data_IF_156328365739
#
_entry.id   IF_156328365739
#
_cell.length_a   1.000
_cell.length_b   1.000
_cell.length_c   1.000
_cell.angle_alpha   90.00
_cell.angle_beta   90.00
_cell.angle_gamma   90.00
#
_symmetry.space_group_name_H-M   'P 1'
#
loop_
_entity.id
_entity.type
_entity.pdbx_description
1 polymer ?
#
# COMPACT_ATOMS: atom_id res chain seq x y z
N UNK A 1 -3.99 -2.05 -15.53
CA UNK A 1 -4.47 -0.96 -16.31
C UNK A 1 -3.54 0.42 -15.99
N UNK A 2 -3.15 0.89 -17.12
CA UNK A 2 -2.50 2.33 -16.46
C UNK A 2 -3.49 3.72 -16.35
N UNK A 3 -3.07 4.51 -15.82
CA UNK A 3 -3.94 5.73 -15.03
C UNK A 3 -4.48 6.52 -16.08
N UNK A 4 -4.02 6.65 -17.42
CA UNK A 4 -4.32 7.33 -18.37
C UNK A 4 -5.95 6.32 -19.03
N UNK A 5 -5.90 5.10 -18.77
CA UNK A 5 -6.89 3.99 -19.42
C UNK A 5 -7.72 4.49 -18.07
N UNK A 6 -7.39 4.38 -16.82
CA UNK A 6 -8.22 4.19 -15.87
C UNK A 6 -9.48 5.29 -16.01
N UNK A 7 -8.55 6.90 -16.56
CA UNK A 7 -9.51 8.23 -16.74
C UNK A 7 -10.43 8.38 -17.72
N UNK A 8 -10.28 7.21 -18.76
CA UNK A 8 -10.88 7.01 -19.81
C UNK A 8 -12.13 5.92 -19.80
N UNK A 9 -12.17 5.22 -18.67
CA UNK A 9 -13.26 3.95 -18.59
C UNK A 9 -14.61 4.91 -19.24
N UNK A 10 -15.10 4.13 -20.18
CA UNK A 10 -16.73 4.58 -20.13
C UNK A 10 -17.61 3.38 -19.75
N UNK A 11 -17.27 2.33 -19.70
CA UNK A 11 -18.09 0.92 -19.12
C UNK A 11 -17.43 0.55 -17.92
N UNK A 12 -18.58 -0.15 -17.43
CA UNK A 12 -17.89 -0.61 -15.90
C UNK A 12 -17.29 -0.04 -15.13
N UNK A 13 -17.35 1.44 -15.37
CA UNK A 13 -16.35 2.42 -14.63
C UNK A 13 -16.45 2.20 -13.06
N UNK A 14 -17.85 1.38 -12.60
CA UNK A 14 -18.12 1.63 -11.22
C UNK A 14 -17.40 0.31 -10.70
N UNK A 15 -16.59 -0.77 -11.38
CA UNK A 15 -15.91 -1.90 -10.69
C UNK A 15 -14.42 -1.50 -10.26
N UNK A 16 -14.10 -0.69 -10.76
CA UNK A 16 -12.64 0.32 -10.65
C UNK A 16 -12.70 1.25 -9.48
N UNK A 17 -11.75 1.06 -8.40
CA UNK A 17 -11.28 1.86 -7.65
C UNK A 17 -10.01 2.13 -7.34
N UNK A 18 -9.39 3.55 -7.81
CA UNK A 18 -7.61 3.31 -7.33
C UNK A 18 -8.01 3.78 -6.23
N UNK A 19 -7.17 2.92 -5.45
CA UNK A 19 -6.36 2.25 -3.68
C UNK A 19 -5.64 3.46 -3.73
N UNK A 20 -4.43 2.59 -2.42
CA UNK A 20 -3.17 3.12 -2.33
C UNK A 20 -2.20 3.40 -3.21
N UNK A 21 -1.63 3.97 -4.08
CA UNK A 21 -0.32 3.86 -4.88
C UNK A 21 0.60 2.64 -3.92
N UNK A 22 1.11 1.76 -5.20
CA UNK A 22 2.35 1.10 -4.70
C UNK A 22 3.53 1.37 -5.02
N UNK A 23 4.26 1.57 -4.05
CA UNK A 23 5.70 2.45 -4.12
C UNK A 23 6.58 0.93 -3.13
N UNK A 24 7.53 1.28 -3.93
CA UNK A 24 9.15 0.65 -3.01
C UNK A 24 8.96 0.53 -1.48
N UNK A 25 9.36 -0.28 -1.08
CA UNK A 25 9.45 -0.21 0.86
C UNK A 25 11.13 -1.02 0.67
N UNK A 26 11.07 -0.22 1.87
CA UNK A 26 12.71 -1.18 2.55
C UNK A 26 12.32 -1.93 3.87
N UNK A 27 12.97 -2.49 4.77
CA UNK A 27 12.77 -2.97 5.91
C UNK A 27 12.24 -2.13 7.19
N UNK A 28 12.30 -0.44 6.51
CA UNK A 28 11.24 0.66 7.48
C UNK A 28 10.42 1.52 6.95
N UNK A 29 10.02 1.34 5.85
CA UNK A 29 9.23 1.68 5.06
C UNK A 29 9.29 2.24 4.17
N UNK A 30 8.57 3.19 3.19
CA UNK A 30 8.28 3.48 2.00
C UNK A 30 9.81 4.18 1.85
N UNK A 31 10.09 3.62 0.20
CA UNK A 31 11.67 4.41 -0.09
C UNK A 31 11.20 6.20 -1.08
N UNK A 32 10.11 6.10 -1.45
CA UNK A 32 9.55 7.22 -1.73
C UNK A 32 8.62 7.96 -1.59
N UNK A 33 8.15 9.15 -1.19
CA UNK A 33 7.09 9.78 -0.60
C UNK A 33 5.62 9.43 -1.23
N UNK A 34 5.45 9.06 -2.77
CA UNK A 34 4.46 9.13 -3.47
C UNK A 34 4.63 8.03 -4.59
N UNK A 35 3.99 7.64 -5.49
CA UNK A 35 4.41 7.11 -6.78
C UNK A 35 4.00 7.85 -7.46
N UNK A 36 4.91 7.88 -8.50
CA UNK A 36 5.14 8.74 -10.05
C UNK A 36 3.90 9.45 -10.79
N UNK A 37 2.69 9.05 -10.71
CA UNK A 37 1.22 9.45 -11.61
C UNK A 37 1.21 11.20 -10.39
N UNK A 38 0.83 10.71 -8.69
CA UNK A 38 0.73 11.85 -7.86
C UNK A 38 2.21 12.58 -8.03
N UNK A 39 3.65 11.78 -7.93
CA UNK A 39 4.51 12.97 -7.80
C UNK A 39 4.75 13.97 -8.95
N UNK A 40 3.79 14.13 -10.41
CA UNK A 40 3.81 14.88 -11.30
C UNK A 40 3.07 16.20 -10.40
N UNK A 41 2.25 15.57 -10.10
CA UNK A 41 1.08 16.97 -9.56
C UNK A 41 1.46 17.89 -8.51
N UNK A 42 2.69 17.45 -7.24
CA UNK A 42 3.17 17.78 -6.78
C UNK A 42 3.64 18.89 -7.39
N UNK A 43 3.70 19.93 -7.08
CA UNK A 43 4.74 21.51 -7.76
C UNK A 43 5.45 21.67 -6.97
N UNK A 44 5.84 21.54 -5.30
CA UNK A 44 6.57 21.87 -4.64
C UNK A 44 7.85 20.82 -4.57
N UNK A 45 9.35 21.07 -4.10
CA UNK A 45 10.38 20.32 -3.53
C UNK A 45 9.89 20.23 -2.27
N UNK A 46 9.36 20.79 -1.40
CA UNK A 46 9.23 20.51 -0.11
C UNK A 46 7.91 19.99 0.16
N UNK A 47 7.92 18.36 0.44
CA UNK A 47 6.78 17.72 0.56
C UNK A 47 6.14 17.84 1.62
N UNK A 48 6.65 18.43 2.67
CA UNK A 48 5.72 18.73 3.77
C UNK A 48 4.96 19.46 4.22
N UNK A 49 3.57 19.41 4.25
CA UNK A 49 3.13 20.73 3.78
C UNK A 49 3.16 21.56 5.19
N UNK A 50 3.13 22.70 5.22
CA UNK A 50 3.04 23.52 6.63
C UNK A 50 1.41 23.41 7.49
N UNK A 51 0.84 22.92 6.86
CA UNK A 51 -0.27 22.33 7.81
C UNK A 51 0.07 21.47 8.79
N UNK A 52 0.51 20.30 8.69
CA UNK A 52 1.18 19.12 9.15
C UNK A 52 2.28 19.33 10.23
N UNK A 53 2.20 20.84 10.44
CA UNK A 53 3.41 21.38 11.24
C UNK A 53 4.86 20.59 11.58
N UNK A 54 5.07 20.03 12.12
CA UNK A 54 6.67 19.29 12.86
C UNK A 54 6.64 17.75 12.64
N UNK A 55 5.02 17.34 12.18
CA UNK A 55 5.11 16.13 12.15
C UNK A 55 5.28 15.49 10.88
N UNK A 56 6.57 14.13 11.00
CA UNK A 56 7.10 13.55 9.75
C UNK A 56 6.22 13.10 8.34
N UNK A 57 6.20 13.25 7.62
CA UNK A 57 5.54 12.76 6.71
C UNK A 57 5.84 11.15 6.26
N UNK A 58 5.17 10.49 5.90
CA UNK A 58 5.08 8.59 5.80
C UNK A 58 4.98 8.70 4.04
N UNK A 59 3.81 9.18 3.38
CA UNK A 59 3.76 8.72 2.16
C UNK A 59 2.36 9.03 1.98
N UNK A 60 1.61 9.51 0.35
CA UNK A 60 0.97 10.39 0.22
C UNK A 60 -0.01 9.68 -0.83
N UNK A 61 -0.97 9.54 -0.77
CA UNK A 61 -1.78 8.82 -1.64
C UNK A 61 -3.12 9.86 -2.73
N UNK A 62 -3.37 9.24 -3.61
CA UNK A 62 -4.70 9.68 -4.42
C UNK A 62 -6.04 8.63 -4.40
N UNK A 63 -6.60 8.98 -4.19
CA UNK A 63 -7.78 8.18 -4.46
C UNK A 63 -8.88 8.77 -5.17
N UNK A 64 -9.49 7.67 -6.49
CA UNK A 64 -10.23 8.16 -7.35
C UNK A 64 -11.30 6.92 -7.59
N UNK A 65 -12.30 7.02 -8.40
CA UNK A 65 -13.42 5.95 -8.57
C UNK A 65 -14.48 6.71 -8.50
N UNK A 66 -15.70 5.77 -8.90
CA UNK A 66 -17.19 5.77 -9.80
C UNK A 66 -17.63 5.25 -8.47
N UNK A 67 -18.48 5.91 -7.44
CA UNK A 67 -19.71 5.60 -6.67
C UNK A 67 -21.01 5.56 -7.64
N UNK A 68 -21.82 4.64 -7.88
CA UNK A 68 -23.01 4.68 -8.67
C UNK A 68 -23.73 4.94 -7.23
N UNK A 69 -25.61 4.96 -7.31
CA UNK A 69 -26.32 5.42 -6.51
C UNK A 69 -26.70 4.78 -5.36
N UNK A 70 -26.15 3.35 -5.32
CA UNK A 70 -25.54 2.56 -3.86
C UNK A 70 -24.44 3.12 -3.31
N UNK A 71 -23.68 4.16 -3.80
CA UNK A 71 -22.33 3.98 -2.81
C UNK A 71 -21.20 3.13 -2.90
N UNK A 72 -19.92 3.19 -2.46
CA UNK A 72 -18.60 2.43 -2.09
C UNK A 72 -18.58 2.03 -0.35
N UNK A 73 -18.12 1.00 -0.13
CA UNK A 73 -17.52 1.02 1.36
C UNK A 73 -16.42 0.41 1.62
N UNK A 74 -15.25 1.36 2.66
CA UNK A 74 -14.05 0.40 2.64
C UNK A 74 -13.96 -0.19 4.00
N UNK A 75 -15.48 -1.21 4.54
CA UNK A 75 -15.10 -1.88 5.65
C UNK A 75 -14.71 -0.46 6.54
N UNK A 76 -14.93 -1.39 8.05
CA UNK A 76 -14.61 -0.61 9.17
C UNK A 76 -13.14 -1.15 9.76
N UNK A 77 -11.86 -0.09 9.52
CA UNK A 77 -10.61 -0.65 9.89
C UNK A 77 -9.90 0.95 10.54
N UNK A 78 -8.57 0.51 10.92
CA UNK A 78 -7.98 1.67 11.12
C UNK A 78 -6.53 1.49 10.67
N UNK A 79 -6.07 3.00 10.17
CA UNK A 79 -4.60 3.20 10.18
C UNK A 79 -3.93 3.19 11.09
N UNK A 80 -2.40 2.57 11.13
CA UNK A 80 -1.35 2.97 11.52
C UNK A 80 -0.42 3.93 11.56
N UNK A 81 -0.94 5.13 10.66
CA UNK A 81 -0.45 6.65 10.49
C UNK A 81 -1.36 7.61 11.11
N UNK A 82 -1.16 8.83 11.52
CA UNK A 82 -1.55 10.02 11.05
C UNK A 82 -2.26 10.61 9.59
N UNK A 83 -3.71 11.03 9.64
CA UNK A 83 -3.67 11.16 8.41
C UNK A 83 -5.06 12.38 8.61
N UNK A 84 -4.05 12.82 6.82
CA UNK A 84 -5.07 14.39 6.51
C UNK A 84 -5.94 14.14 5.35
N UNK A 85 -7.63 13.43 5.21
CA UNK A 85 -7.73 13.15 4.12
C UNK A 85 -8.20 14.88 3.36
N UNK A 86 -8.13 14.51 2.35
CA UNK A 86 -8.32 16.06 1.76
C UNK A 86 -9.29 15.76 0.23
N UNK A 87 -10.66 16.20 0.32
CA UNK A 87 -11.95 15.90 -0.43
C UNK A 87 -11.75 16.58 -1.73
N UNK A 88 -11.49 16.21 -2.92
CA UNK A 88 -11.35 17.20 -3.84
C UNK A 88 -12.50 17.13 -5.10
N UNK A 89 -13.30 16.16 -4.81
CA UNK A 89 -14.52 15.77 -5.48
C UNK A 89 -15.31 14.55 -5.57
N UNK A 90 -16.62 15.42 -4.69
CA UNK A 90 -17.59 13.93 -4.43
C UNK A 90 -17.95 14.47 -3.12
N UNK A 91 -18.61 13.28 -2.39
CA UNK A 91 -18.77 13.09 -1.15
C UNK A 91 -18.50 12.29 -0.29
N UNK A 92 -17.86 12.06 0.77
CA UNK A 92 -17.65 11.23 2.10
C UNK A 92 -18.62 11.21 3.15
N UNK A 93 -19.12 10.15 3.92
CA UNK A 93 -18.99 10.17 5.14
C UNK A 93 -18.46 9.48 5.66
N UNK A 94 -17.71 9.41 6.73
CA UNK A 94 -16.92 8.53 7.64
C UNK A 94 -17.83 8.43 8.81
N UNK A 95 -17.93 7.16 8.78
CA UNK A 95 -18.21 6.53 10.23
C UNK A 95 -17.01 6.32 10.87
N UNK A 96 -16.73 6.98 12.08
CA UNK A 96 -15.23 6.90 13.12
C UNK A 96 -15.53 6.76 14.65
N UNK A 97 -14.43 5.91 14.98
CA UNK A 97 -14.50 5.40 16.57
C UNK A 97 -13.17 5.37 17.33
N UNK A 98 -13.10 5.55 18.59
CA UNK A 98 -12.31 6.04 19.17
C UNK A 98 -11.15 4.41 19.25
N UNK A 99 -9.86 4.56 19.57
CA UNK A 99 -9.07 3.42 19.42
C UNK A 99 -9.29 2.34 20.72
N UNK A 100 -9.71 3.51 21.92
CA UNK A 100 -10.51 2.68 23.35
C UNK A 100 -11.26 1.56 23.20
N UNK A 101 -11.77 1.71 22.32
CA UNK A 101 -13.33 0.67 21.95
C UNK A 101 -12.58 -0.38 21.32
N UNK A 102 -11.30 -0.96 21.33
CA UNK A 102 -10.58 -2.04 20.93
C UNK A 102 -11.38 -3.00 21.38
N UNK A 103 -11.36 -3.59 22.64
CA UNK A 103 -12.12 -4.93 22.97
C UNK A 103 -13.35 -4.83 22.41
N UNK A 104 -14.61 -4.37 21.91
CA UNK A 104 -15.77 -4.75 21.48
C UNK A 104 -15.17 -4.33 19.71
N UNK A 105 -14.90 -3.62 19.04
CA UNK A 105 -13.82 -4.01 18.02
C UNK A 105 -13.20 -4.96 17.74
N UNK A 106 -13.81 -6.23 17.81
CA UNK A 106 -12.69 -7.39 17.18
C UNK A 106 -12.10 -7.02 15.42
N UNK A 107 -10.79 -6.92 15.64
CA UNK A 107 -10.28 -6.66 14.52
C UNK A 107 -9.40 -8.45 14.38
N UNK A 108 -9.10 -8.60 13.11
CA UNK A 108 -8.82 -9.80 12.26
C UNK A 108 -7.07 -10.30 12.86
N UNK A 109 -6.18 -9.28 13.43
CA UNK A 109 -5.11 -9.45 14.42
C UNK A 109 -4.70 -9.32 15.60
N UNK A 110 -4.22 -9.83 16.15
CA UNK A 110 -3.87 -9.68 17.86
C UNK A 110 -3.29 -8.46 18.33
N UNK A 111 -4.42 -7.83 19.02
CA UNK A 111 -3.49 -6.55 19.60
C UNK A 111 -2.86 -6.70 20.39
N UNK A 112 -1.42 -6.13 20.92
CA UNK A 112 -0.95 -6.34 22.04
C UNK A 112 -0.88 -5.49 22.66
N UNK A 113 -0.90 -3.91 21.98
CA UNK A 113 -0.67 -3.15 23.19
C UNK A 113 -1.70 -1.53 22.20
N UNK A 114 -2.07 -0.53 23.21
CA UNK A 114 -2.95 0.46 22.56
C UNK A 114 -2.19 1.68 23.89
N UNK A 115 -0.92 2.33 22.66
CA UNK A 115 -0.63 3.59 23.50
C UNK A 115 -1.02 4.43 23.33
N UNK A 116 -0.43 5.71 24.98
CA UNK A 116 -1.13 6.71 25.08
C UNK A 116 -1.49 7.69 24.17
N UNK A 117 -0.98 7.78 22.85
CA UNK A 117 -1.13 8.65 21.85
C UNK A 117 -2.29 8.03 21.17
N UNK A 118 -3.19 6.81 21.60
CA UNK A 118 -4.19 6.45 20.42
C UNK A 118 -3.50 5.23 19.46
N UNK A 119 -2.02 4.88 19.44
CA UNK A 119 -1.52 4.14 18.16
C UNK A 119 -2.42 2.51 18.87
N UNK A 120 -2.60 1.46 18.00
CA UNK A 120 -2.58 0.09 18.15
C UNK A 120 -1.77 -0.70 17.33
N UNK A 121 -0.82 -1.31 18.39
CA UNK A 121 0.14 -2.19 17.57
C UNK A 121 -0.24 -4.02 17.89
N UNK A 122 -0.35 -4.49 16.89
CA UNK A 122 -0.19 -5.68 16.71
C UNK A 122 0.76 -6.74 17.03
N UNK A 123 2.27 -6.15 16.72
CA UNK A 123 3.42 -6.45 17.23
C UNK A 123 3.96 -5.79 18.95
N UNK A 124 4.20 -6.29 19.41
CA UNK A 124 5.23 -6.04 21.09
C UNK A 124 6.10 -4.42 20.62
N UNK A 125 6.70 -5.00 19.42
CA UNK A 125 7.82 -3.99 19.30
C UNK A 125 7.39 -3.21 18.47
N UNK A 126 6.51 -2.46 18.18
CA UNK A 126 5.94 -1.57 17.48
C UNK A 126 5.95 -0.37 18.63
N UNK A 127 6.95 0.86 18.54
CA UNK A 127 6.97 1.79 19.16
C UNK A 127 5.73 2.84 19.11
N UNK A 128 5.05 3.44 20.51
CA UNK A 128 4.08 4.53 20.06
C UNK A 128 4.47 5.52 18.63
N UNK A 129 5.41 5.80 18.50
CA UNK A 129 5.69 6.67 16.80
C UNK A 129 5.53 5.51 15.97
N UNK A 130 4.91 3.95 15.79
CA UNK A 130 5.17 3.15 14.64
C UNK A 130 6.59 2.72 14.44
N UNK A 131 7.45 3.02 15.22
CA UNK A 131 8.92 2.77 14.96
C UNK A 131 9.12 1.12 15.33
N UNK A 132 9.79 0.10 14.92
CA UNK A 132 10.24 -1.08 14.88
C UNK A 132 11.60 -0.98 15.98
N UNK A 133 11.99 -1.75 16.86
CA UNK A 133 13.48 -2.03 17.60
C UNK A 133 14.52 -2.50 16.47
N UNK A 134 16.00 -2.03 16.33
CA UNK A 134 16.81 -3.31 15.39
C UNK A 134 16.75 -4.22 16.44
N UNK A 135 16.49 -4.39 17.36
CA UNK A 135 16.71 -6.00 17.84
C UNK A 135 15.71 -6.58 17.64
N UNK A 136 14.75 -6.48 16.54
CA UNK A 136 13.37 -7.57 16.34
C UNK A 136 14.29 -8.86 15.22
N UNK A 137 14.51 -9.68 15.99
CA UNK A 137 15.14 -10.70 15.08
C UNK A 137 13.95 -11.48 14.41
N UNK A 138 12.83 -10.97 14.45
CA UNK A 138 11.38 -11.35 13.62
C UNK A 138 11.99 -11.02 12.17
N UNK A 139 12.44 -12.55 11.80
CA UNK A 139 12.27 -12.89 10.29
C UNK A 139 10.98 -12.97 9.75
N UNK A 140 10.14 -12.45 10.09
CA UNK A 140 8.75 -12.67 9.28
C UNK A 140 9.09 -10.29 9.02
N UNK A 141 9.47 -10.47 7.88
CA UNK A 141 9.11 -9.60 6.64
C UNK A 141 7.38 -9.35 6.58
N UNK A 142 6.68 -10.22 6.54
CA UNK A 142 5.63 -10.02 6.13
C UNK A 142 4.64 -9.41 7.57
N UNK A 143 5.36 -9.42 8.83
CA UNK A 143 5.12 -8.19 9.95
C UNK A 143 4.68 -7.09 9.64
N UNK A 144 6.33 -6.76 9.08
CA UNK A 144 6.35 -5.07 9.08
C UNK A 144 5.11 -4.63 7.90
N UNK A 145 5.34 -5.61 7.12
CA UNK A 145 4.68 -5.11 5.78
C UNK A 145 3.15 -5.05 6.38
N UNK A 146 2.93 -5.79 7.10
CA UNK A 146 0.94 -5.94 7.56
C UNK A 146 0.86 -4.79 8.55
N UNK A 147 1.75 -4.45 8.70
CA UNK A 147 1.33 -2.39 9.63
C UNK A 147 1.30 -1.45 8.77
N UNK A 148 2.00 -1.82 7.22
CA UNK A 148 1.65 -0.69 6.38
C UNK A 148 1.09 -0.56 5.31
N UNK A 149 -0.37 -1.00 6.00
CA UNK A 149 -2.07 -0.92 5.10
C UNK A 149 -1.82 -1.02 3.71
N UNK A 150 -0.63 -2.39 3.43
CA UNK A 150 -0.55 -1.94 1.46
C UNK A 150 -1.17 -3.83 1.01
N UNK A 151 -2.10 -3.80 1.24
CA UNK A 151 -2.92 -5.02 0.70
C UNK A 151 -2.11 -5.04 -0.36
N UNK A 152 -1.27 -6.61 -0.45
CA UNK A 152 -0.95 -7.07 -1.80
C UNK A 152 -2.08 -7.11 -2.88
N UNK A 153 -2.56 -6.89 -3.98
CA UNK A 153 -2.62 -7.43 -4.96
C UNK A 153 -4.15 -6.98 -5.68
N UNK A 154 -4.29 -5.77 -6.72
CA UNK A 154 -5.37 -6.31 -7.51
C UNK A 154 -4.90 -6.18 -9.26
N UNK A 155 -3.45 -6.09 -9.63
CA UNK A 155 -3.01 -6.34 -10.90
C UNK A 155 -1.84 -7.35 -10.66
N UNK A 156 -1.26 -8.16 -10.07
CA UNK A 156 0.08 -9.21 -9.64
C UNK A 156 -0.68 -10.58 -9.77
N UNK A 157 -2.26 -10.97 -10.20
CA UNK A 157 -2.12 -12.26 -10.28
C UNK A 157 -2.49 -12.31 -11.98
N UNK A 158 -1.94 -12.00 -12.94
CA UNK A 158 -1.75 -11.93 -14.33
C UNK A 158 -0.59 -12.65 -14.59
N UNK A 159 0.54 -13.06 -14.11
CA UNK A 159 1.76 -14.11 -14.12
C UNK A 159 1.49 -15.42 -13.78
N UNK A 160 1.37 -15.98 -15.05
CA UNK A 160 1.53 -17.55 -14.64
C UNK A 160 2.99 -18.29 -14.03
N UNK A 161 2.71 -18.80 -13.04
CA UNK A 161 4.25 -19.48 -13.04
C UNK A 161 5.03 -19.83 -13.44
N UNK A 162 4.54 -20.29 -15.35
CA UNK A 162 5.62 -20.56 -16.68
C UNK A 162 6.01 -19.45 -16.53
N UNK A 163 5.24 -18.40 -16.91
CA UNK A 163 5.63 -16.41 -17.22
C UNK A 163 6.55 -16.10 -15.79
N UNK A 164 6.74 -16.26 -14.79
CA UNK A 164 7.16 -16.12 -13.70
C UNK A 164 8.84 -15.93 -13.82
N UNK A 165 8.73 -17.75 -13.74
CA UNK A 165 9.59 -18.77 -14.11
C UNK A 165 10.51 -18.37 -15.11
N UNK A 166 9.77 -18.18 -16.40
CA UNK A 166 10.69 -17.26 -17.63
C UNK A 166 11.31 -16.17 -17.15
N UNK A 167 10.51 -15.10 -17.04
CA UNK A 167 11.16 -13.74 -16.30
C UNK A 167 12.32 -13.64 -15.90
N UNK A 168 12.37 -14.97 -14.20
CA UNK A 168 13.36 -15.03 -13.79
C UNK A 168 14.71 -15.54 -14.10
N UNK A 169 14.74 -16.37 -15.02
CA UNK A 169 15.19 -16.69 -15.69
C UNK A 169 16.02 -15.74 -17.36
N UNK A 170 15.76 -14.84 -17.56
CA UNK A 170 15.98 -13.41 -18.21
C UNK A 170 16.56 -12.41 -17.33
N UNK A 171 16.41 -12.48 -16.72
CA UNK A 171 16.72 -11.35 -15.44
C UNK A 171 18.47 -11.89 -15.13
N UNK A 172 18.56 -12.91 -14.37
CA UNK A 172 19.33 -13.96 -14.50
C UNK A 172 20.39 -13.75 -15.07
N UNK A 173 19.85 -14.29 -16.28
CA UNK A 173 20.83 -14.20 -17.43
C UNK A 173 21.66 -12.46 -17.96
N UNK A 174 20.88 -11.68 -17.67
CA UNK A 174 21.21 -10.31 -17.74
C UNK A 174 22.17 -10.07 -16.58
N UNK A 175 22.14 -10.60 -15.15
CA UNK A 175 22.63 -10.45 -14.59
C UNK A 175 24.05 -11.24 -14.69
N UNK A 176 24.41 -11.73 -15.26
CA UNK A 176 25.56 -12.99 -15.05
C UNK A 176 26.43 -11.99 -16.37
N UNK A 177 25.73 -11.76 -17.39
CA UNK A 177 26.07 -10.88 -18.48
C UNK A 177 26.95 -9.70 -18.00
N UNK A 178 26.50 -8.98 -17.09
CA UNK A 178 26.74 -7.56 -16.30
C UNK A 178 27.89 -8.06 -15.66
N UNK A 179 27.79 -8.48 -15.20
CA UNK A 179 29.05 -9.33 -13.79
C UNK A 179 30.42 -9.68 -14.48
N UNK A 180 29.99 -10.41 -16.13
CA UNK A 180 30.98 -10.84 -16.98
C UNK A 180 31.97 -9.23 -17.54
N UNK A 181 30.55 -8.50 -17.65
CA UNK A 181 31.45 -7.07 -18.68
C UNK A 181 31.87 -6.36 -17.51
N UNK A 182 31.43 -6.43 -16.38
CA UNK A 182 32.09 -5.73 -15.44
C UNK A 182 33.49 -5.97 -15.02
N UNK A 183 33.72 -7.52 -15.33
CA UNK A 183 35.12 -8.30 -15.30
C UNK A 183 36.15 -7.64 -16.50
N UNK A 184 35.72 -7.81 -17.77
CA UNK A 184 36.16 -7.37 -18.82
C UNK A 184 36.84 -6.39 -18.96
N UNK A 185 35.67 -4.85 -18.54
CA UNK A 185 36.18 -3.72 -19.13
C UNK A 185 35.79 -2.74 -18.17
N UNK A 186 37.30 -2.07 -17.99
CA UNK A 186 37.03 -1.61 -16.61
C UNK A 186 36.68 0.59 -17.12
N UNK A 187 36.29 0.61 -18.17
CA UNK A 187 36.18 2.03 -18.81
C UNK A 187 34.80 2.53 -18.56
N UNK A 188 33.70 1.60 -18.52
CA UNK A 188 32.22 1.92 -18.17
C UNK A 188 31.88 1.79 -16.76
N UNK A 189 32.49 1.52 -15.57
CA UNK A 189 32.02 0.51 -14.74
C UNK A 189 30.84 0.64 -13.79
N UNK A 190 31.23 2.60 -14.11
CA UNK A 190 29.83 2.97 -13.20
C UNK A 190 28.57 3.16 -13.22
N UNK A 191 28.12 2.77 -14.51
CA UNK A 191 26.95 2.30 -15.89
C UNK A 191 26.63 0.70 -15.71
N UNK A 192 27.22 0.16 -15.91
CA UNK A 192 27.35 -1.05 -15.80
C UNK A 192 27.21 -1.66 -13.98
N UNK A 193 27.75 -1.03 -12.83
CA UNK A 193 27.10 -1.59 -11.68
C UNK A 193 26.06 -0.43 -11.55
N UNK A 194 25.27 0.49 -12.08
CA UNK A 194 23.63 0.83 -12.16
C UNK A 194 23.41 -0.14 -12.55
N UNK A 195 23.07 -0.56 -13.88
CA UNK A 195 22.35 -1.04 -14.65
C UNK A 195 22.19 -2.79 -14.05
N UNK A 196 23.22 -3.50 -13.02
CA UNK A 196 23.70 -4.18 -12.23
C UNK A 196 22.57 -4.58 -11.01
N UNK A 197 22.53 -3.03 -10.41
CA UNK A 197 21.77 -3.01 -9.38
C UNK A 197 20.18 -2.65 -9.64
N UNK A 198 20.04 -2.47 -10.51
CA UNK A 198 18.28 -2.37 -11.46
C UNK A 198 18.06 -3.80 -11.63
N UNK A 199 18.73 -4.56 -12.15
CA UNK A 199 18.72 -5.65 -12.53
C UNK A 199 18.47 -7.22 -11.14
N UNK A 200 19.63 -6.59 -10.46
CA UNK A 200 19.54 -7.31 -8.92
C UNK A 200 18.20 -7.27 -8.23
N UNK A 201 17.62 -6.00 -7.85
CA UNK A 201 16.30 -5.15 -7.54
C UNK A 201 15.06 -6.15 -8.33
N UNK A 202 15.33 -6.55 -9.68
CA UNK A 202 13.97 -6.90 -10.32
C UNK A 202 14.23 -8.26 -10.03
N UNK A 203 15.41 -8.96 -10.04
CA UNK A 203 15.45 -10.28 -9.22
C UNK A 203 14.62 -10.44 -8.01
N UNK A 204 15.06 -9.50 -7.02
CA UNK A 204 14.38 -9.74 -5.70
C UNK A 204 13.28 -9.18 -5.85
N UNK A 205 12.63 -8.61 -6.49
CA UNK A 205 11.15 -8.27 -6.86
C UNK A 205 10.23 -9.55 -7.34
N UNK A 206 10.97 -10.11 -8.07
CA UNK A 206 10.42 -11.56 -9.00
C UNK A 206 10.39 -12.89 -7.92
N UNK A 207 11.89 -13.13 -7.16
CA UNK A 207 11.82 -13.93 -6.24
C UNK A 207 10.67 -13.84 -4.60
N UNK A 208 10.54 -12.34 -4.62
CA UNK A 208 9.64 -12.16 -3.34
C UNK A 208 8.39 -12.66 -3.67
N UNK A 209 7.84 -12.75 -5.12
CA UNK A 209 6.84 -12.74 -5.77
C UNK A 209 6.46 -14.40 -6.01
N UNK A 210 7.66 -15.01 -6.37
CA UNK A 210 7.86 -16.57 -6.37
C UNK A 210 7.57 -17.58 -5.01
N UNK A 211 8.18 -16.94 -3.68
CA UNK A 211 8.15 -17.25 -2.63
C UNK A 211 6.43 -17.31 -2.24
N UNK A 212 5.86 -16.19 -2.88
CA UNK A 212 4.46 -15.73 -2.15
C UNK A 212 4.09 -16.74 -3.23
N UNK A 213 3.93 -17.13 -3.54
CA UNK A 213 3.24 -18.85 -5.01
C UNK A 213 3.62 -19.67 -4.08
N UNK A 214 4.61 -20.09 -3.75
CA UNK A 214 4.95 -21.31 -3.12
C UNK A 214 4.49 -21.50 -1.84
N UNK A 215 4.45 -20.41 -1.05
CA UNK A 215 3.62 -20.63 0.23
C UNK A 215 2.17 -20.89 0.02
N UNK A 216 1.49 -20.30 -1.25
CA UNK A 216 0.02 -20.75 -1.01
C UNK A 216 -0.18 -21.77 -1.94
N UNK A 217 0.45 -22.76 -2.12
CA UNK A 217 -0.15 -24.42 -2.09
C UNK A 217 -0.09 -24.75 -3.73
N UNK A 218 0.60 -23.35 -4.55
CA UNK A 218 0.64 -23.38 -5.85
C UNK A 218 1.84 -24.44 -6.35
N UNK A 219 1.49 -25.76 -6.27
CA UNK A 219 2.93 -26.58 -6.89
C UNK A 219 3.82 -26.11 -8.03
N UNK A 220 4.94 -25.71 -8.02
CA UNK A 220 5.55 -25.61 -9.41
C UNK A 220 5.56 -27.06 -10.06
N UNK A 221 4.57 -27.68 -10.85
CA UNK A 221 5.27 -28.84 -11.17
C UNK A 221 5.97 -28.85 -12.24
N UNK A 222 7.52 -29.44 -11.50
CA UNK A 222 8.24 -29.81 -12.53
C UNK A 222 7.92 -30.90 -12.97
N UNK A 223 7.62 -30.85 -13.81
CA UNK A 223 7.09 -32.15 -15.10
C UNK A 223 7.18 -31.22 -16.68
N UNK A 224 8.39 -31.27 -16.94
CA UNK A 224 8.09 -30.79 -18.51
C UNK A 224 8.34 -32.57 -19.44
N UNK A 225 7.17 -33.09 -19.78
CA UNK A 225 7.04 -34.14 -20.96
C UNK A 225 6.30 -33.53 -22.26
N UNK A 226 6.94 -33.67 -23.29
CA UNK A 226 6.00 -33.44 -24.45
C UNK A 226 5.36 -34.15 -25.16
N UNK A 227 4.32 -34.40 -25.10
CA UNK A 227 3.67 -35.37 -26.37
C UNK A 227 2.39 -35.07 -26.53
N UNK A 228 1.70 -35.09 -28.08
CA UNK A 228 0.44 -35.39 -28.86
C UNK A 228 -0.99 -35.27 -28.51
N UNK A 229 -1.21 -34.36 -29.02
CA UNK A 229 -3.06 -34.71 -29.66
C UNK A 229 -4.70 -34.91 -28.77
N UNK A 230 -5.16 -33.90 -29.27
CA UNK A 230 -6.76 -34.68 -29.89
C UNK A 230 -7.81 -34.54 -28.54
N UNK A 231 -8.86 -33.78 -29.07
CA UNK A 231 -10.24 -34.41 -28.86
C UNK A 231 -11.07 -34.19 -27.61
N UNK A 232 -12.12 -34.05 -27.10
CA UNK A 232 -13.44 -34.43 -27.63
C UNK A 232 -14.33 -33.23 -26.86
N UNK A 233 -15.43 -33.07 -26.66
CA UNK A 233 -16.73 -32.28 -26.35
C UNK A 233 -17.22 -33.12 -25.41
N UNK A 234 -18.16 -32.18 -24.32
CA UNK A 234 -19.01 -32.47 -24.28
C UNK A 234 -19.70 -30.64 -23.32
N UNK A 235 -20.97 -30.65 -23.16
CA UNK A 235 -21.66 -29.83 -23.06
C UNK A 235 -21.91 -30.17 -21.51
N UNK A 236 -22.33 -29.78 -20.85
CA UNK A 236 -23.21 -29.17 -19.39
C UNK A 236 -23.33 -28.25 -18.88
N UNK A 237 -24.21 -27.39 -19.07
CA UNK A 237 -24.99 -26.30 -18.58
C UNK A 237 -25.19 -26.72 -16.65
N UNK A 238 -24.58 -26.23 -16.45
CA UNK A 238 -25.11 -26.32 -14.66
C UNK A 238 -24.11 -24.50 -14.17
N UNK A 239 -25.37 -24.12 -13.63
CA UNK A 239 -25.00 -22.80 -13.87
C UNK A 239 -24.40 -22.56 -11.92
N UNK A 240 -22.88 -23.02 -11.79
CA UNK A 240 -22.24 -22.72 -10.63
C UNK A 240 -22.48 -21.21 -11.24
N UNK A 241 -22.63 -20.41 -9.81
CA UNK A 241 -22.44 -19.23 -9.42
C UNK A 241 -20.93 -19.66 -8.62
N UNK A 242 -19.47 -19.49 -9.59
CA UNK A 242 -18.47 -19.34 -9.02
C UNK A 242 -18.43 -18.57 -7.50
N UNK A 243 -18.69 -18.51 -6.93
CA UNK A 243 -18.48 -17.57 -5.29
C UNK A 243 -17.08 -17.25 -5.56
N UNK A 244 -16.39 -16.36 -6.17
CA UNK A 244 -15.12 -15.73 -5.82
C UNK A 244 -14.57 -16.22 -4.24
N UNK A 245 -13.57 -17.10 -3.92
CA UNK A 245 -12.56 -17.07 -2.81
C UNK A 245 -12.69 -15.88 -1.53
N UNK A 246 -13.33 -16.19 -1.31
CA UNK A 246 -13.22 -14.83 0.06
C UNK A 246 -11.45 -14.30 0.35
N UNK A 247 -11.82 -13.17 -0.21
CA UNK A 247 -10.42 -12.57 0.11
C UNK A 247 -10.56 -12.39 1.43
N UNK A 248 -9.41 -12.81 2.65
CA UNK A 248 -9.61 -12.29 4.10
C UNK A 248 -9.16 -11.35 4.02
N UNK A 249 -10.13 -10.69 5.06
CA UNK A 249 -10.15 -8.92 4.93
C UNK A 249 -8.21 -8.47 6.07
N UNK A 250 -7.71 -8.27 5.82
CA UNK A 250 -6.58 -7.38 6.66
C UNK A 250 -6.38 -7.69 7.71
N UNK A 251 -5.47 -7.67 8.88
CA UNK A 251 -5.45 -7.66 10.61
C UNK A 251 -6.27 -6.50 11.09
N UNK A 252 -5.53 -5.07 10.49
CA UNK A 252 -6.25 -4.01 11.09
C UNK A 252 -7.75 -3.90 10.76
N UNK A 253 -8.88 -4.74 10.04
CA UNK A 253 -10.35 -4.79 9.76
C UNK A 253 -11.07 -5.34 10.91
N UNK A 254 -12.00 -4.88 11.30
CA UNK A 254 -12.93 -5.47 11.96
C UNK A 254 -13.89 -7.02 11.42
N UNK A 255 -13.39 -8.05 11.98
CA UNK A 255 -14.03 -9.43 11.64
C UNK A 255 -15.43 -9.15 11.43
N UNK A 256 -16.30 -8.57 12.08
CA UNK A 256 -17.90 -8.37 12.04
C UNK A 256 -18.34 -7.46 11.12
N UNK A 257 -18.68 -8.08 9.97
CA UNK A 257 -19.50 -7.27 9.31
C UNK A 257 -20.60 -6.13 9.97
N UNK A 258 -20.64 -4.85 9.67
CA UNK A 258 -21.36 -3.70 10.43
C UNK A 258 -22.57 -3.84 11.08
N UNK A 259 -23.18 -4.53 10.56
CA UNK A 259 -24.36 -4.86 10.94
C UNK A 259 -24.81 -5.76 12.44
N UNK A 260 -23.64 -6.27 12.52
CA UNK A 260 -23.18 -6.70 14.20
C UNK A 260 -22.69 -5.78 15.04
N UNK A 261 -22.12 -4.81 15.00
CA UNK A 261 -21.30 -3.87 15.69
C UNK A 261 -22.64 -3.42 16.62
N UNK A 262 -22.55 -3.67 17.90
CA UNK A 262 -23.90 -2.83 18.73
C UNK A 262 -23.16 -1.12 19.07
N UNK A 263 -23.37 -0.19 18.05
CA UNK A 263 -22.61 1.16 18.14
C UNK A 263 -23.03 1.51 19.72
N UNK A 264 -23.84 1.19 20.11
CA UNK A 264 -24.62 1.74 21.73
C UNK A 264 -24.01 1.39 22.93
N UNK A 265 -22.69 0.35 22.78
CA UNK A 265 -21.71 0.20 23.82
C UNK A 265 -20.72 0.83 23.48
N UNK A 266 -20.46 1.26 22.05
CA UNK A 266 -19.57 1.98 22.28
C UNK A 266 -19.48 3.85 22.59
N UNK A 267 -17.97 4.01 23.54
CA UNK A 267 -18.28 5.18 24.12
C UNK A 267 -18.09 6.47 23.16
N UNK A 268 -17.79 6.27 22.01
CA UNK A 268 -18.07 7.35 21.18
C UNK A 268 -17.83 7.02 19.55
N UNK A 269 -19.49 6.89 19.04
CA UNK A 269 -18.74 6.81 17.43
C UNK A 269 -19.94 8.00 16.90
N UNK A 270 -18.94 8.58 15.61
CA UNK A 270 -18.89 9.97 15.41
C UNK A 270 -19.57 9.60 13.62
N UNK A 271 -20.87 10.11 13.16
CA UNK A 271 -20.73 10.38 11.94
C UNK A 271 -20.26 12.25 11.34
N UNK A 272 -19.14 11.91 9.89
CA UNK A 272 -18.62 13.16 9.74
C UNK A 272 -19.09 12.88 8.54
N UNK A 273 -19.67 14.16 7.80
CA UNK A 273 -19.88 14.50 6.07
C UNK A 273 -18.71 15.51 5.76
N UNK A 274 -17.93 15.23 4.75
CA UNK A 274 -16.43 15.77 3.99
C UNK A 274 -17.37 15.88 2.98
N UNK A 275 -17.23 17.41 2.56
CA UNK A 275 -17.68 18.00 1.33
C UNK A 275 -16.80 18.19 0.47
N UNK A 276 -16.92 18.59 -1.04
CA UNK A 276 -15.95 19.02 -1.78
C UNK A 276 -15.05 20.15 -1.24
N UNK A 277 -14.08 20.44 -1.09
CA UNK A 277 -12.90 21.63 -0.41
C UNK A 277 -12.82 21.56 0.76
N UNK A 278 -13.04 20.29 1.50
CA UNK A 278 -13.08 20.43 2.85
C UNK A 278 -11.96 18.87 3.11
N UNK A 279 -10.73 19.18 4.10
CA UNK A 279 -10.31 18.28 4.94
C UNK A 279 -10.69 17.62 6.27
N UNK A 280 -10.60 16.30 6.56
CA UNK A 280 -10.48 15.91 7.72
C UNK A 280 -9.16 15.32 8.45
N UNK A 281 -8.51 15.38 9.43
CA UNK A 281 -7.53 14.49 10.35
C UNK A 281 -8.37 13.56 10.91
N UNK A 282 -7.44 12.64 11.20
CA UNK A 282 -7.76 11.70 11.55
C UNK A 282 -6.46 10.98 12.29
N UNK A 283 -6.23 10.89 13.71
CA UNK A 283 -5.06 10.42 14.63
C UNK A 283 -5.05 8.88 13.86
N UNK A 284 -3.96 8.50 14.28
CA UNK A 284 -3.91 7.00 13.99
C UNK A 284 -4.34 6.47 15.11
N UNK A 285 -4.63 4.83 14.28
CA UNK A 285 -6.00 4.27 14.53
C UNK A 285 -7.08 4.23 15.19
N UNK A 286 -7.43 5.50 14.57
CA UNK A 286 -8.91 5.77 14.89
C UNK A 286 -9.21 5.20 13.74
N UNK A 287 -10.73 4.16 14.51
CA UNK A 287 -11.54 3.28 13.64
C UNK A 287 -12.36 4.26 12.59
N UNK A 288 -12.22 3.73 11.37
CA UNK A 288 -13.28 4.65 10.45
C UNK A 288 -13.85 3.42 9.14
N UNK A 289 -14.60 3.76 8.57
CA UNK A 289 -14.68 3.18 7.81
C UNK A 289 -15.58 4.70 6.82
N UNK A 290 -14.87 4.74 5.35
CA UNK A 290 -15.76 5.28 4.26
C UNK A 290 -16.39 4.63 3.42
N UNK A 291 -17.77 6.10 3.69
CA UNK A 291 -18.37 5.80 2.29
C UNK A 291 -18.74 6.57 1.36
N UNK A 292 -18.50 6.38 0.14
CA UNK A 292 -18.49 7.41 -0.92
C UNK A 292 -19.86 7.39 -1.38
N UNK A 293 -19.84 8.35 -2.59
CA UNK A 293 -21.36 8.79 -3.24
C UNK A 293 -20.71 9.99 -4.00
N UNK A 294 -21.77 9.48 -5.20
CA UNK A 294 -21.40 10.03 -5.98
C UNK A 294 -20.64 9.41 -7.26
N UNK A 295 -21.23 10.11 -8.84
CA UNK A 295 -20.51 9.35 -9.99
C UNK A 295 -19.14 9.55 -10.18
N UNK A 296 -18.78 10.88 -9.43
CA UNK A 296 -16.88 10.35 -9.51
C UNK A 296 -16.79 11.27 -8.07
N UNK A 297 -15.71 10.53 -7.62
CA UNK A 297 -14.88 11.33 -6.80
C UNK A 297 -13.44 11.36 -6.07
N UNK A 298 -13.05 12.09 -6.24
CA UNK A 298 -11.32 12.15 -5.88
C UNK A 298 -10.92 12.67 -4.65
N UNK A 299 -9.81 12.28 -3.94
CA UNK A 299 -9.54 12.76 -2.84
C UNK A 299 -7.91 12.17 -2.71
N UNK A 300 -6.94 13.02 -1.87
CA UNK A 300 -6.02 13.19 -1.63
C UNK A 300 -5.43 12.65 -0.13
N UNK A 301 -4.86 11.77 0.18
CA UNK A 301 -4.53 12.00 1.82
C UNK A 301 -2.81 12.05 2.13
N UNK A 302 -2.55 12.83 3.29
CA UNK A 302 -1.10 12.64 3.75
C UNK A 302 -1.06 11.51 5.01
N UNK A 303 -0.13 10.66 4.70
CA UNK A 303 -0.10 9.91 6.00
C UNK A 303 1.58 10.66 6.70
N UNK A 304 1.43 10.42 8.26
CA UNK A 304 2.33 11.10 9.09
C UNK A 304 2.65 10.03 9.98
N UNK A 305 3.68 10.11 10.42
CA UNK A 305 4.32 9.20 12.02
C UNK A 305 3.61 9.57 13.13
N UNK A 306 2.65 8.54 13.27
CA UNK A 306 2.20 9.49 15.29
C UNK A 306 3.08 9.81 15.81
N UNK A 307 2.95 11.20 16.44
CA UNK A 307 3.56 11.49 17.58
C UNK A 307 3.91 10.81 19.11
N UNK A 308 4.84 10.40 19.30
CA UNK A 308 5.31 9.96 20.57
C UNK A 308 6.00 10.79 21.81
N UNK A 309 5.73 12.02 21.72
CA UNK A 309 5.94 13.01 22.62
C UNK A 309 4.78 14.50 22.51
N UNK A 310 4.64 14.87 23.99
CA UNK A 310 3.81 15.62 24.10
C UNK A 310 3.91 17.17 23.89
N UNK A 311 5.05 17.22 23.25
CA UNK A 311 5.64 18.86 22.64
C UNK A 311 5.04 19.21 21.32
N UNK A 312 4.63 20.34 20.89
CA UNK A 312 4.59 20.44 19.49
C UNK A 312 5.58 20.38 18.28
N UNK A 313 6.56 21.28 18.97
CA UNK A 313 7.55 22.00 18.37
C UNK A 313 8.65 20.77 18.20
N UNK A 314 8.19 19.32 19.62
CA UNK A 314 9.08 18.45 19.20
C UNK A 314 8.48 16.88 19.19
N UNK A 315 7.74 16.39 18.25
CA UNK A 315 6.61 15.18 18.24
C UNK A 315 7.04 13.76 18.39
N UNK A 316 8.24 14.01 18.12
CA UNK A 316 9.14 12.70 18.02
C UNK A 316 10.48 12.95 19.21
N UNK A 317 10.50 11.59 19.86
CA UNK A 317 11.34 11.33 20.96
C UNK A 317 12.85 11.65 20.55
N UNK A 318 13.17 10.78 19.29
CA UNK A 318 14.51 10.96 18.89
C UNK A 318 14.43 11.51 17.61
N UNK A 319 15.13 11.68 16.43
CA UNK A 319 15.59 12.20 15.37
C UNK A 319 15.21 11.18 14.18
N UNK A 320 15.24 9.92 14.60
CA UNK A 320 14.95 9.00 13.80
C UNK A 320 13.99 9.50 12.44
N UNK A 321 12.63 9.56 12.17
CA UNK A 321 11.77 9.79 11.61
C UNK A 321 12.53 10.92 10.48
N UNK A 322 12.52 11.72 11.07
CA UNK A 322 13.49 12.94 10.44
C UNK A 322 14.45 12.80 9.02
N UNK A 323 15.43 12.11 10.09
CA UNK A 323 16.20 11.28 9.27
C UNK A 323 15.95 10.55 8.09
N UNK A 324 15.10 9.54 8.35
CA UNK A 324 14.57 8.84 7.36
C UNK A 324 13.77 9.80 6.66
N UNK A 325 13.30 11.06 6.76
CA UNK A 325 12.23 11.56 5.65
C UNK A 325 13.30 12.15 5.01
N UNK A 326 14.34 12.89 5.84
CA UNK A 326 16.15 13.31 4.65
C UNK A 326 16.15 12.56 3.54
N UNK A 327 15.92 11.45 3.78
CA UNK A 327 16.82 9.91 2.95
C UNK A 327 15.68 10.03 1.78
N UNK A 328 14.18 9.94 2.29
CA UNK A 328 12.48 9.42 0.97
C UNK A 328 12.46 10.43 0.32
N UNK A 329 12.59 12.04 1.30
CA UNK A 329 12.95 12.79 0.63
C UNK A 329 13.66 13.10 -0.74
N UNK A 330 15.17 12.90 -0.30
CA UNK A 330 15.95 12.92 -1.50
C UNK A 330 15.57 11.58 -2.15
N UNK A 331 15.22 10.56 -2.24
CA UNK A 331 15.12 9.86 -3.24
C UNK A 331 13.72 10.34 -3.95
N UNK A 332 12.72 10.88 -3.42
CA UNK A 332 12.00 11.29 -4.66
C UNK A 332 11.83 12.39 -5.08
N UNK A 333 13.53 13.36 -5.09
CA UNK A 333 13.71 14.52 -5.66
C UNK A 333 14.09 13.80 -6.65
N UNK A 334 15.17 12.77 -6.68
CA UNK A 334 16.19 11.83 -7.67
C UNK A 334 14.80 11.62 -8.63
N UNK A 335 13.92 10.93 -8.40
CA UNK A 335 12.94 10.06 -8.93
C UNK A 335 11.80 11.28 -9.73
N UNK A 336 11.62 12.06 -9.71
CA UNK A 336 11.02 13.97 -9.78
C UNK A 336 11.80 14.38 -10.70
N UNK A 337 13.09 13.94 -11.20
CA UNK A 337 14.00 14.67 -11.70
C UNK A 337 14.19 14.12 -12.77
N UNK A 338 14.23 12.06 -12.96
CA UNK A 338 14.34 11.35 -14.10
C UNK A 338 13.04 11.21 -14.88
N UNK A 339 11.65 11.56 -14.26
CA UNK A 339 10.41 11.39 -14.98
C UNK A 339 10.29 12.70 -15.86
N UNK A 340 11.49 14.03 -15.14
CA UNK A 340 11.03 15.31 -16.02
C UNK A 340 11.71 15.19 -17.13
N UNK A 341 13.00 14.38 -17.27
CA UNK A 341 14.06 14.12 -18.07
C UNK A 341 13.29 13.50 -19.23
N UNK A 342 12.74 12.49 -18.67
CA UNK A 342 11.80 11.29 -20.05
C UNK A 342 10.43 12.12 -20.41
N UNK A 343 9.98 13.38 -20.35
CA UNK A 343 8.84 13.83 -20.66
C UNK A 343 9.13 15.04 -21.63
N UNK A 344 10.46 14.96 -22.18
CA UNK A 344 11.34 15.85 -23.02
C UNK A 344 12.17 15.76 -24.13
N UNK A 345 11.59 13.81 -24.28
CA UNK A 345 12.19 13.21 -25.19
C UNK A 345 10.92 12.90 -26.25
#
# INVERSE_FOLDING_TARGET
MNFNEFLNLKEDKFKYYMTTQKIPYDSVGPKYLTDGALLNLLEEKDYRPSLIGNLVPNQYNMWMGFSGEKGSSTGLHFDYHDNIYVLVKGKKKFTISCPVNVQELKVNGDVKVVHKNGLIALNSDCQSDGHFSDDSESENEDSRSFQFGQNFNDEMFNLTPKELKKKLNQIQQKINNLKEQINKNPENIEDLKFQLGEAEQNEEELLDIELGLTLKGEQIIDDFDENEDENLKADVDEDDEQEEPLQEDPDNFVISKLQKVNYHRLCSVFEVIVNEGQMLYLPASWYHQVNSYGEFHFAFNYWMHPPNNDKFEQPYKTQYWENRYKQVKLNTDKRKNELNKNTHN
#
